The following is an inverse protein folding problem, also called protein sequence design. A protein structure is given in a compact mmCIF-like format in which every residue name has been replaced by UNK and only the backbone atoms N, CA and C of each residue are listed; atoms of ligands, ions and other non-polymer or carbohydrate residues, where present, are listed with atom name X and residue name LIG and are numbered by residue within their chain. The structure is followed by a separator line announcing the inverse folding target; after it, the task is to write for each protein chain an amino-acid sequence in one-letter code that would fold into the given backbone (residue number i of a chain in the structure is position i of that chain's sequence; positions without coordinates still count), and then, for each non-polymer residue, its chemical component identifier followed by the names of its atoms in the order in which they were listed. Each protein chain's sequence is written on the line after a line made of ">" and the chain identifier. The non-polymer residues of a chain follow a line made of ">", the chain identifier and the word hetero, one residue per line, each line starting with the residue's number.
data_IF_549218203276
#
_entry.id   IF_549218203276
#
_cell.length_a   1.000
_cell.length_b   1.000
_cell.length_c   1.000
_cell.angle_alpha   90.00
_cell.angle_beta   90.00
_cell.angle_gamma   90.00
#
_symmetry.space_group_name_H-M   'P 1'
#
loop_
_entity.id
_entity.type
_entity.pdbx_description
1 polymer ?
#
# COMPACT_ATOMS: atom_id res chain seq x y z
N UNK A 1 55.12 43.27 -26.88
CA UNK A 1 53.91 42.81 -27.00
C UNK A 1 54.32 41.33 -28.30
N UNK A 2 54.46 40.50 -27.25
CA UNK A 2 54.37 39.27 -27.91
C UNK A 2 53.14 38.35 -28.08
N UNK A 3 52.97 37.95 -29.52
CA UNK A 3 52.31 37.43 -30.04
C UNK A 3 52.01 35.71 -29.76
N UNK A 4 50.92 35.23 -28.76
CA UNK A 4 51.43 33.87 -28.77
C UNK A 4 50.60 33.02 -29.45
N UNK A 5 51.21 31.59 -30.77
CA UNK A 5 50.26 31.65 -31.41
C UNK A 5 49.79 29.92 -30.82
N UNK A 6 48.56 29.39 -31.06
CA UNK A 6 48.31 27.91 -30.18
C UNK A 6 47.75 27.38 -31.54
N UNK A 7 48.50 26.27 -31.65
CA UNK A 7 48.51 25.38 -32.64
C UNK A 7 47.51 24.12 -32.33
N UNK A 8 46.18 24.36 -32.74
CA UNK A 8 45.79 22.69 -32.38
C UNK A 8 46.03 22.30 -33.26
N UNK A 9 46.65 20.98 -32.92
CA UNK A 9 46.65 19.39 -33.80
C UNK A 9 45.64 18.80 -33.19
N UNK A 10 45.10 18.15 -34.48
CA UNK A 10 43.61 17.62 -33.98
C UNK A 10 44.38 15.83 -34.32
N UNK A 11 44.08 15.43 -32.96
CA UNK A 11 44.66 13.70 -33.46
C UNK A 11 42.97 12.90 -33.73
N UNK A 12 43.38 12.69 -34.91
CA UNK A 12 41.89 11.78 -35.62
C UNK A 12 42.46 10.30 -34.74
N UNK A 13 41.53 9.86 -34.08
CA UNK A 13 41.84 8.53 -33.69
C UNK A 13 40.71 7.43 -34.64
N UNK A 14 40.91 6.63 -35.42
CA UNK A 14 40.81 5.89 -35.83
C UNK A 14 40.17 4.70 -34.85
N UNK A 15 39.00 4.54 -34.86
CA UNK A 15 38.17 3.08 -34.65
C UNK A 15 38.23 2.86 -35.45
N UNK A 16 38.83 0.78 -35.25
CA UNK A 16 38.47 -0.27 -35.97
C UNK A 16 36.90 -0.56 -35.78
N UNK A 17 36.36 -0.66 -36.29
CA UNK A 17 35.16 -1.75 -36.45
C UNK A 17 35.52 -3.02 -36.60
N UNK A 18 35.32 -3.60 -35.15
CA UNK A 18 34.85 -4.92 -35.19
C UNK A 18 33.75 -5.09 -35.44
N UNK A 19 33.61 -6.12 -36.95
CA UNK A 19 32.07 -7.08 -37.29
C UNK A 19 32.59 -8.00 -36.28
N UNK A 20 30.59 -7.89 -36.03
CA UNK A 20 30.54 -8.92 -35.06
C UNK A 20 29.84 -10.16 -35.97
N UNK A 21 30.68 -11.20 -35.52
CA UNK A 21 30.18 -12.35 -35.60
C UNK A 21 29.21 -13.01 -34.68
N UNK A 22 28.36 -13.71 -35.67
CA UNK A 22 26.86 -13.78 -35.02
C UNK A 22 27.46 -15.64 -35.21
N UNK A 23 28.38 -16.35 -33.86
CA UNK A 23 27.89 -17.85 -33.48
C UNK A 23 28.54 -17.67 -31.86
N UNK A 24 28.21 -17.08 -30.94
CA UNK A 24 28.29 -17.38 -30.07
C UNK A 24 26.96 -17.88 -28.85
N UNK A 25 26.41 -18.76 -28.95
CA UNK A 25 25.33 -19.39 -28.40
C UNK A 25 25.90 -19.44 -26.76
N UNK A 26 25.58 -18.46 -26.55
CA UNK A 26 25.83 -18.78 -24.88
C UNK A 26 25.19 -19.86 -23.66
N UNK A 27 25.78 -20.92 -23.72
CA UNK A 27 25.18 -21.66 -22.72
C UNK A 27 23.77 -21.01 -21.65
N UNK A 28 22.97 -21.17 -22.20
CA UNK A 28 21.37 -20.90 -21.21
C UNK A 28 21.96 -21.51 -20.15
N UNK A 29 22.14 -20.60 -19.30
CA UNK A 29 22.17 -20.48 -17.68
C UNK A 29 20.86 -21.10 -17.52
N UNK A 30 20.48 -21.81 -17.20
CA UNK A 30 19.29 -23.16 -16.30
C UNK A 30 19.61 -22.48 -15.24
N UNK A 31 19.22 -20.88 -14.87
CA UNK A 31 18.91 -20.85 -13.78
C UNK A 31 17.62 -21.69 -12.64
N UNK A 32 18.22 -22.76 -12.11
CA UNK A 32 17.55 -23.91 -11.45
C UNK A 32 16.81 -23.12 -10.37
N UNK A 33 16.34 -21.70 -10.34
CA UNK A 33 15.40 -21.57 -9.48
C UNK A 33 14.96 -22.59 -8.27
N UNK A 34 15.68 -23.18 -7.53
CA UNK A 34 15.15 -23.73 -6.50
C UNK A 34 13.94 -22.88 -6.13
N UNK A 35 13.14 -23.86 -5.99
CA UNK A 35 11.92 -23.23 -4.88
C UNK A 35 12.18 -23.17 -4.02
N UNK A 36 12.79 -22.12 -2.71
CA UNK A 36 12.94 -22.16 -1.62
C UNK A 36 12.24 -21.70 -1.23
N UNK A 37 11.10 -23.06 -0.37
CA UNK A 37 10.03 -22.18 0.37
C UNK A 37 10.56 -20.69 0.89
N UNK A 38 10.18 -19.90 0.37
CA UNK A 38 10.18 -18.65 1.25
C UNK A 38 9.23 -18.80 2.63
N UNK A 39 10.27 -19.25 3.54
CA UNK A 39 9.69 -19.56 4.87
C UNK A 39 8.58 -18.42 5.50
N UNK A 40 8.85 -16.94 5.22
CA UNK A 40 8.34 -15.75 5.60
C UNK A 40 7.14 -15.46 4.70
N UNK A 41 6.48 -16.47 3.69
CA UNK A 41 5.01 -16.69 3.45
C UNK A 41 4.40 -17.41 3.57
N UNK A 42 3.00 -17.02 4.34
CA UNK A 42 2.11 -18.57 4.56
C UNK A 42 0.59 -17.71 4.08
N UNK A 43 0.02 -18.91 3.77
CA UNK A 43 -1.19 -18.75 2.92
C UNK A 43 -2.05 -18.92 3.54
N UNK A 44 -3.20 -18.01 3.94
CA UNK A 44 -4.09 -18.16 5.29
C UNK A 44 -5.33 -19.36 4.70
N UNK A 45 -5.42 -19.71 3.70
CA UNK A 45 -5.91 -21.11 3.83
C UNK A 45 -5.43 -21.87 4.72
N UNK A 46 -4.25 -22.34 4.53
CA UNK A 46 -3.37 -23.47 5.30
C UNK A 46 -4.01 -23.36 6.53
N UNK A 47 -4.20 -22.39 7.39
CA UNK A 47 -5.16 -22.06 8.86
C UNK A 47 -6.41 -21.87 8.43
N UNK A 48 -7.22 -22.52 7.60
CA UNK A 48 -8.54 -23.20 7.77
C UNK A 48 -9.23 -21.39 7.51
N UNK A 49 -8.77 -20.64 6.93
CA UNK A 49 -9.22 -19.26 6.86
C UNK A 49 -9.97 -19.31 5.35
N UNK A 50 -11.35 -19.51 5.37
CA UNK A 50 -12.10 -19.88 4.39
C UNK A 50 -11.81 -18.46 2.93
N UNK A 51 -11.62 -18.72 1.62
CA UNK A 51 -11.94 -18.13 0.33
C UNK A 51 -13.38 -18.10 0.16
N UNK A 52 -14.41 -18.94 0.94
CA UNK A 52 -15.77 -18.97 -0.44
C UNK A 52 -16.51 -18.02 -0.11
N UNK A 53 -16.78 -16.67 0.70
CA UNK A 53 -17.37 -16.08 1.21
C UNK A 53 -18.03 -16.40 2.44
N UNK A 54 -17.92 -17.77 2.84
CA UNK A 54 -18.15 -18.10 4.78
C UNK A 54 -17.35 -16.73 5.56
N UNK A 55 -18.37 -16.70 6.54
CA UNK A 55 -17.75 -15.47 7.77
C UNK A 55 -16.80 -15.73 8.11
N UNK A 56 -15.71 -14.62 8.15
CA UNK A 56 -14.55 -15.25 9.23
C UNK A 56 -14.43 -14.17 10.60
N UNK A 57 -14.38 -14.94 11.97
CA UNK A 57 -14.26 -14.40 12.75
C UNK A 57 -12.47 -13.67 12.80
N UNK A 58 -12.31 -13.83 14.52
CA UNK A 58 -11.43 -13.78 15.15
C UNK A 58 -9.85 -14.98 14.86
N UNK A 59 -10.27 -16.11 14.03
CA UNK A 59 -9.39 -16.79 13.37
C UNK A 59 -7.96 -16.30 12.85
N UNK A 60 -8.34 -15.07 11.76
CA UNK A 60 -7.43 -14.61 11.08
C UNK A 60 -6.86 -13.70 11.75
N UNK A 61 -7.44 -12.59 12.77
CA UNK A 61 -6.34 -11.83 13.86
C UNK A 61 -5.64 -12.82 14.77
N UNK A 62 -6.01 -14.26 14.82
CA UNK A 62 -5.18 -14.88 15.87
C UNK A 62 -4.05 -15.10 15.00
N UNK A 63 -4.20 -15.74 13.94
CA UNK A 63 -3.22 -15.69 12.78
C UNK A 63 -2.13 -14.43 12.19
N UNK A 64 -2.65 -13.01 12.04
CA UNK A 64 -1.54 -12.15 12.59
C UNK A 64 -0.95 -12.05 13.28
N UNK A 65 -1.12 -12.20 14.68
CA UNK A 65 -0.86 -12.61 16.02
C UNK A 65 -0.14 -13.48 15.99
N UNK A 66 0.27 -14.84 15.21
CA UNK A 66 1.08 -15.91 15.32
C UNK A 66 2.37 -15.52 14.02
N UNK A 67 2.20 -14.19 12.95
CA UNK A 67 2.87 -14.30 11.85
C UNK A 67 3.36 -12.98 11.87
N UNK A 68 4.43 -12.52 12.90
CA UNK A 68 5.02 -11.70 13.58
C UNK A 68 6.35 -11.95 12.44
N UNK A 69 7.28 -10.89 11.86
CA UNK A 69 7.97 -10.45 11.07
C UNK A 69 7.74 -11.41 9.40
N UNK A 70 5.84 -12.08 9.13
CA UNK A 70 6.02 -13.29 8.13
C UNK A 70 5.21 -11.79 7.27
N UNK A 71 4.66 -12.63 5.50
CA UNK A 71 4.07 -12.06 4.66
C UNK A 71 2.56 -12.89 5.20
N UNK A 72 1.57 -12.71 5.06
CA UNK A 72 0.07 -13.62 5.25
C UNK A 72 0.04 -13.64 3.53
N UNK A 73 -0.22 -14.54 2.65
CA UNK A 73 -0.96 -14.04 1.41
C UNK A 73 -2.26 -14.99 1.18
N UNK A 74 -3.09 -14.20 0.55
CA UNK A 74 -4.50 -14.20 0.69
C UNK A 74 -4.66 -14.64 -0.69
N UNK A 75 -4.93 -16.50 -1.17
CA UNK A 75 -5.11 -16.98 -2.25
C UNK A 75 -6.56 -15.99 -3.62
N UNK A 76 -6.73 -16.11 -4.23
CA UNK A 76 -8.22 -16.09 -4.92
C UNK A 76 -9.34 -16.29 -4.27
N UNK A 77 -10.40 -16.04 -4.77
CA UNK A 77 -11.63 -15.78 -3.08
C UNK A 77 -12.17 -14.78 -2.61
N UNK A 78 -13.02 -14.88 -1.94
CA UNK A 78 -14.29 -13.99 -1.38
C UNK A 78 -13.82 -14.47 0.30
N UNK A 79 -12.69 -12.90 0.97
CA UNK A 79 -12.56 -13.00 2.39
C UNK A 79 -14.14 -11.91 2.79
N UNK A 80 -14.83 -13.13 3.90
CA UNK A 80 -15.88 -12.15 4.27
C UNK A 80 -16.06 -12.32 5.88
N UNK A 81 -15.59 -10.70 6.35
CA UNK A 81 -14.90 -10.57 7.83
C UNK A 81 -15.98 -10.15 8.71
N UNK A 82 -15.99 -10.84 9.61
CA UNK A 82 -16.95 -10.16 10.75
C UNK A 82 -16.06 -9.22 11.76
N UNK A 83 -15.43 -8.69 11.58
CA UNK A 83 -14.56 -8.38 12.37
C UNK A 83 -13.05 -7.58 11.46
N UNK A 84 -12.40 -6.46 11.41
CA UNK A 84 -11.24 -5.79 11.00
C UNK A 84 -10.02 -6.97 10.96
N UNK A 85 -9.46 -6.53 10.03
CA UNK A 85 -8.31 -7.28 9.61
C UNK A 85 -7.10 -6.32 10.89
N UNK A 86 -6.69 -6.43 11.81
CA UNK A 86 -5.58 -5.92 12.59
C UNK A 86 -4.21 -5.79 12.90
N UNK A 87 -3.40 -5.19 12.46
CA UNK A 87 -2.24 -4.91 12.00
C UNK A 87 -1.38 -4.50 13.19
N UNK A 88 -0.14 -4.94 13.74
CA UNK A 88 0.05 -4.51 14.48
C UNK A 88 1.31 -3.41 14.65
N UNK A 89 1.25 -2.34 15.48
CA UNK A 89 2.07 -1.08 15.30
C UNK A 89 3.60 -1.45 15.55
N UNK A 90 4.10 -2.39 16.20
CA UNK A 90 5.24 -2.27 16.52
C UNK A 90 6.15 -2.90 15.62
N UNK A 91 7.22 -1.97 15.54
CA UNK A 91 8.49 -2.49 14.13
C UNK A 91 8.83 -4.41 13.90
N UNK A 92 9.24 -4.85 15.45
CA UNK A 92 9.28 -5.90 15.84
C UNK A 92 8.08 -6.76 15.82
N UNK A 93 6.99 -6.44 14.98
CA UNK A 93 5.78 -7.42 15.26
C UNK A 93 4.99 -7.18 13.95
N UNK A 94 5.73 -6.48 13.04
CA UNK A 94 5.62 -6.24 11.24
C UNK A 94 4.91 -7.32 10.92
N UNK A 95 3.53 -7.07 9.83
CA UNK A 95 3.05 -8.40 9.65
C UNK A 95 2.68 -7.30 8.04
N UNK A 96 2.78 -8.49 6.93
CA UNK A 96 2.34 -8.15 5.75
C UNK A 96 1.27 -8.47 5.14
N UNK A 97 0.60 -7.89 4.39
CA UNK A 97 -0.84 -8.98 3.56
C UNK A 97 -0.47 -8.71 2.29
N UNK A 98 -0.65 -9.75 1.50
CA UNK A 98 -0.95 -9.43 -0.40
C UNK A 98 -1.93 -10.63 -0.22
N UNK A 99 -2.91 -9.89 -1.52
CA UNK A 99 -3.85 -10.32 -1.26
C UNK A 99 -3.29 -11.15 -3.17
N UNK A 100 -3.77 -11.90 -3.56
CA UNK A 100 -4.18 -12.58 -5.07
C UNK A 100 -5.14 -11.35 -5.80
N UNK A 101 -4.79 -10.94 -6.88
CA UNK A 101 -5.35 -9.87 -7.62
C UNK A 101 -6.75 -10.34 -7.50
N UNK A 102 -7.41 -11.70 -7.58
CA UNK A 102 -9.26 -12.01 -7.76
C UNK A 102 -8.98 -12.19 -6.07
N UNK A 103 -8.39 -11.53 -5.13
CA UNK A 103 -8.96 -12.13 -3.98
C UNK A 103 -9.81 -10.83 -3.86
N UNK A 104 -11.29 -10.63 -2.77
CA UNK A 104 -11.91 -9.92 -2.19
C UNK A 104 -11.82 -10.06 -0.91
N UNK A 105 -11.88 -8.97 -0.43
CA UNK A 105 -12.15 -8.58 1.28
C UNK A 105 -13.12 -8.14 1.26
N UNK A 106 -14.32 -8.40 2.12
CA UNK A 106 -15.43 -7.59 2.32
C UNK A 106 -16.24 -7.97 3.34
N UNK A 107 -16.82 -7.42 4.39
CA UNK A 107 -18.05 -7.87 4.96
C UNK A 107 -19.48 -7.42 5.14
N UNK A 108 -20.22 -8.47 5.42
CA UNK A 108 -21.38 -8.48 5.27
C UNK A 108 -22.18 -8.40 6.73
N UNK A 109 -21.40 -7.39 7.43
CA UNK A 109 -21.87 -6.76 8.66
C UNK A 109 -21.11 -5.93 8.81
N UNK A 110 -21.32 -4.59 9.68
CA UNK A 110 -21.09 -3.29 9.97
C UNK A 110 -19.57 -2.78 10.00
N UNK A 111 -18.23 -2.87 9.87
CA UNK A 111 -17.24 -2.93 10.39
C UNK A 111 -16.63 -1.17 10.70
N UNK A 112 -15.76 -0.87 11.76
CA UNK A 112 -15.11 0.50 11.27
C UNK A 112 -14.25 0.78 10.13
N UNK A 113 -13.57 -0.78 9.80
CA UNK A 113 -12.43 -0.92 8.67
C UNK A 113 -12.85 -2.21 8.42
N UNK A 114 -12.35 -2.65 7.09
CA UNK A 114 -11.71 -3.84 6.54
C UNK A 114 -10.43 -4.00 6.90
N UNK A 115 -9.64 -3.37 7.33
CA UNK A 115 -8.29 -3.26 7.67
C UNK A 115 -7.63 -2.20 8.63
N UNK A 116 -7.34 -2.74 10.04
CA UNK A 116 -7.01 -1.06 10.62
C UNK A 116 -5.28 -1.52 10.96
N UNK A 117 -4.48 -0.47 10.58
CA UNK A 117 -3.32 -0.71 11.02
C UNK A 117 -3.19 -0.25 12.73
N UNK A 118 -3.29 -1.09 13.73
CA UNK A 118 -3.30 -0.93 15.06
C UNK A 118 -2.95 0.30 15.22
N UNK A 119 -3.34 0.93 17.04
CA UNK A 119 -2.75 1.91 17.39
C UNK A 119 -1.76 1.26 18.63
N UNK A 120 -0.84 1.92 18.88
CA UNK A 120 -0.11 1.57 19.83
C UNK A 120 0.18 3.49 20.87
N UNK A 121 0.04 2.94 22.54
CA UNK A 121 0.33 4.13 23.22
C UNK A 121 1.63 4.04 23.74
N UNK A 122 2.67 3.40 22.89
CA UNK A 122 4.21 3.67 22.85
C UNK A 122 4.46 4.05 21.71
N UNK A 123 5.41 5.28 22.31
CA UNK A 123 5.73 6.09 20.68
C UNK A 123 7.25 5.11 20.51
N UNK A 124 7.05 5.06 19.55
CA UNK A 124 8.69 3.97 19.22
C UNK A 124 9.66 5.33 18.35
N UNK A 125 10.67 5.70 19.76
CA UNK A 125 11.59 7.04 18.96
C UNK A 125 12.48 6.03 18.19
N UNK A 126 12.97 4.71 18.06
CA UNK A 126 13.97 3.96 17.25
C UNK A 126 13.82 4.03 15.85
N UNK A 127 14.02 4.88 15.81
CA UNK A 127 14.17 4.80 14.11
C UNK A 127 15.36 3.68 13.28
N UNK A 128 16.36 2.99 14.02
CA UNK A 128 16.99 1.97 13.51
C UNK A 128 16.59 1.03 12.74
N UNK A 129 15.39 0.63 13.02
CA UNK A 129 14.97 -0.90 12.59
C UNK A 129 13.59 -0.42 11.93
N UNK A 130 13.76 0.78 10.71
CA UNK A 130 12.56 0.90 9.98
C UNK A 130 11.96 -0.20 8.99
N UNK A 131 10.92 -0.90 9.63
CA UNK A 131 10.11 -2.17 8.39
C UNK A 131 9.02 -1.33 8.10
N UNK A 132 8.71 -1.84 6.62
CA UNK A 132 7.49 -1.32 6.09
C UNK A 132 6.47 -2.34 6.66
N UNK A 133 5.56 -2.10 6.85
CA UNK A 133 4.13 -2.94 6.75
C UNK A 133 3.68 -2.87 5.70
N UNK A 134 3.24 -3.91 4.55
CA UNK A 134 2.90 -3.34 3.39
C UNK A 134 1.24 -4.23 3.28
N UNK A 135 0.40 -3.46 2.74
CA UNK A 135 -1.04 -4.06 2.29
C UNK A 135 -0.68 -4.28 0.47
N UNK A 136 -1.07 -5.32 0.13
CA UNK A 136 -0.76 -5.19 -1.14
C UNK A 136 -1.74 -6.38 -1.98
N UNK A 137 -2.61 -5.89 -3.30
CA UNK A 137 -2.80 -6.22 -4.09
C UNK A 137 -4.19 -7.00 -3.65
N UNK A 138 -5.27 -7.35 -4.47
CA UNK A 138 -6.91 -7.55 -4.20
C UNK A 138 -7.67 -6.34 -4.59
N UNK A 139 -8.91 -6.71 -4.16
CA UNK A 139 -10.00 -5.92 -4.19
C UNK A 139 -10.51 -6.04 -2.63
N UNK A 140 -10.51 -4.40 -2.14
CA UNK A 140 -11.50 -4.26 -0.90
C UNK A 140 -12.75 -3.78 -1.37
N UNK A 141 -13.72 -4.26 -0.75
CA UNK A 141 -15.15 -4.13 -1.45
C UNK A 141 -15.72 -3.37 0.10
N UNK A 142 -15.56 -2.33 0.40
CA UNK A 142 -15.97 -1.08 1.46
C UNK A 142 -17.28 -0.93 1.67
N UNK A 143 -17.89 -1.66 1.12
CA UNK A 143 -19.44 -1.39 0.91
C UNK A 143 -20.26 -1.55 2.73
N UNK A 144 -20.10 -2.36 3.64
CA UNK A 144 -20.49 -2.56 4.50
C UNK A 144 -19.19 -1.86 6.03
N UNK A 145 -18.06 -0.85 5.45
CA UNK A 145 -17.20 -0.70 6.43
C UNK A 145 -17.16 1.20 6.50
N UNK A 146 -17.08 1.96 7.36
CA UNK A 146 -16.41 3.53 7.58
C UNK A 146 -15.61 3.54 6.82
N UNK A 147 -14.74 2.80 6.67
CA UNK A 147 -12.87 2.93 6.23
C UNK A 147 -13.08 1.68 5.54
N UNK A 148 -12.08 1.61 4.36
CA UNK A 148 -11.61 0.36 3.49
C UNK A 148 -10.49 0.11 4.23
N UNK A 149 -9.10 1.06 4.75
CA UNK A 149 -7.98 0.97 5.20
C UNK A 149 -8.19 2.14 6.30
N UNK A 150 -8.09 2.02 7.45
CA UNK A 150 -7.80 2.59 8.53
C UNK A 150 -6.16 2.58 9.25
N UNK A 151 -5.73 3.65 8.82
CA UNK A 151 -3.87 3.95 9.23
C UNK A 151 -4.25 4.52 10.66
N UNK A 152 -4.04 4.09 11.60
CA UNK A 152 -4.93 4.40 13.04
C UNK A 152 -3.18 4.84 14.12
N UNK A 153 -3.28 5.82 13.52
CA UNK A 153 -1.54 6.50 14.84
C UNK A 153 -0.10 5.71 14.93
N UNK A 154 -0.34 5.33 13.65
CA UNK A 154 1.32 4.78 13.04
C UNK A 154 2.32 5.73 12.81
N UNK A 155 3.18 6.06 13.08
CA UNK A 155 3.91 7.24 13.00
C UNK A 155 4.89 6.74 11.86
N UNK A 156 5.00 5.74 11.00
CA UNK A 156 5.98 5.05 10.08
C UNK A 156 5.74 3.85 9.42
N UNK A 157 5.72 3.96 8.04
CA UNK A 157 6.16 3.11 7.33
C UNK A 157 4.54 1.97 6.75
N UNK A 158 3.45 2.68 6.75
CA UNK A 158 2.67 1.69 6.08
C UNK A 158 2.58 1.69 4.68
N UNK A 159 2.67 1.03 3.93
CA UNK A 159 2.54 1.24 2.03
C UNK A 159 1.24 0.34 2.05
N UNK A 160 0.73 1.04 1.25
CA UNK A 160 -0.56 0.66 0.49
C UNK A 160 -0.90 0.55 -1.14
N UNK A 161 -0.36 -0.90 -1.37
CA UNK A 161 -0.27 -0.72 -2.92
C UNK A 161 -0.97 -1.32 -4.07
N UNK A 162 -0.62 -1.76 -5.13
CA UNK A 162 -1.32 -2.35 -6.70
C UNK A 162 -2.51 -3.28 -6.24
N UNK A 163 -3.79 -1.41 -5.54
CA UNK A 163 -4.74 -2.77 -4.81
C UNK A 163 -6.07 -2.30 -5.69
N UNK A 164 -7.28 -2.28 -5.24
CA UNK A 164 -8.38 -2.06 -5.77
C UNK A 164 -9.30 -1.20 -4.24
N UNK A 165 -10.10 -0.32 -4.11
CA UNK A 165 -10.47 0.05 -2.79
C UNK A 165 -12.19 0.33 -3.76
N UNK A 166 -13.25 -0.12 -3.43
CA UNK A 166 -14.66 0.09 -4.29
C UNK A 166 -15.94 0.13 -3.03
N UNK A 167 -16.66 0.90 -3.41
CA UNK A 167 -17.84 1.03 -3.08
C UNK A 167 -17.83 1.38 -1.60
N UNK A 168 -16.97 2.16 -0.95
CA UNK A 168 -16.91 2.53 0.18
C UNK A 168 -18.04 3.56 0.72
N UNK A 169 -18.96 3.96 1.62
CA UNK A 169 -19.79 4.54 2.25
C UNK A 169 -19.55 5.65 2.75
N UNK A 170 -17.96 6.07 3.88
CA UNK A 170 -17.72 6.69 4.26
C UNK A 170 -16.12 7.45 3.84
N UNK A 171 -15.06 6.47 3.97
CA UNK A 171 -13.75 6.59 3.20
C UNK A 171 -13.26 5.42 2.87
N UNK A 172 -12.32 5.75 0.99
CA UNK A 172 -11.35 4.49 1.06
C UNK A 172 -10.44 3.74 1.95
N UNK A 173 -9.38 5.35 2.03
CA UNK A 173 -8.17 5.62 2.98
C UNK A 173 -8.10 6.25 4.06
N UNK A 174 -8.01 6.25 5.18
CA UNK A 174 -7.82 6.91 6.29
C UNK A 174 -7.07 6.86 6.73
N UNK A 175 -5.92 7.86 6.93
CA UNK A 175 -4.39 8.08 7.59
C UNK A 175 -4.92 9.15 8.72
N UNK A 176 -4.92 8.59 10.20
CA UNK A 176 -6.14 9.25 11.18
C UNK A 176 -5.12 9.37 12.49
N UNK A 177 -5.14 10.06 13.69
CA UNK A 177 -4.86 10.22 14.52
C UNK A 177 -5.81 9.75 15.53
N UNK A 178 -5.52 9.01 16.53
CA UNK A 178 -6.85 8.69 17.97
C UNK A 178 -7.23 9.94 18.47
N UNK A 179 -8.69 9.87 19.17
CA UNK A 179 -8.68 11.03 19.68
C UNK A 179 -7.86 10.82 21.15
N UNK A 180 -7.33 12.05 21.77
CA UNK A 180 -6.52 12.44 23.26
C UNK A 180 -5.18 12.04 22.83
N UNK A 181 -4.74 12.01 22.00
CA UNK A 181 -3.08 12.00 21.78
C UNK A 181 -3.00 13.07 21.22
N UNK A 182 -2.30 14.21 21.69
CA UNK A 182 -1.77 15.15 21.72
C UNK A 182 -1.17 15.56 19.86
N UNK A 183 -1.47 17.27 19.10
CA UNK A 183 -1.01 17.17 18.31
C UNK A 183 0.54 17.75 17.95
N UNK A 184 0.79 17.42 18.56
CA UNK A 184 2.86 17.62 18.39
C UNK A 184 3.50 16.56 17.55
N UNK A 185 3.00 16.17 16.56
CA UNK A 185 3.82 15.15 15.64
C UNK A 185 3.74 14.11 15.93
N UNK A 186 2.44 13.27 16.65
CA UNK A 186 2.72 12.19 17.00
C UNK A 186 1.73 11.57 16.47
N UNK A 187 1.07 11.86 15.25
CA UNK A 187 0.25 11.36 14.27
C UNK A 187 0.59 10.38 13.00
N UNK A 188 -0.24 9.30 12.31
CA UNK A 188 0.10 8.70 11.25
C UNK A 188 1.40 8.92 10.34
N UNK A 189 2.82 8.91 10.18
CA UNK A 189 3.14 9.42 8.96
C UNK A 189 4.67 8.90 8.30
N UNK A 190 4.72 9.27 7.11
CA UNK A 190 5.51 8.51 5.93
C UNK A 190 4.46 7.13 5.79
N UNK A 191 3.12 7.75 5.10
CA UNK A 191 2.33 6.32 4.79
C UNK A 191 2.65 6.70 3.15
N UNK A 192 2.75 5.38 2.76
CA UNK A 192 2.83 5.27 1.09
C UNK A 192 1.56 4.57 0.65
N UNK A 193 1.20 5.58 -0.70
CA UNK A 193 -0.18 4.84 -1.24
C UNK A 193 0.32 5.07 -2.59
N UNK A 194 0.42 3.72 -3.19
CA UNK A 194 1.05 3.50 -4.70
C UNK A 194 0.36 2.60 -5.43
N UNK A 195 0.00 3.31 -6.43
CA UNK A 195 -0.92 2.23 -7.96
C UNK A 195 -1.91 1.55 -7.42
N UNK A 196 -2.86 2.49 -6.41
CA UNK A 196 -4.14 2.23 -6.10
C UNK A 196 -5.05 2.90 -7.11
N UNK A 197 -6.23 1.94 -7.08
CA UNK A 197 -7.70 2.68 -8.03
C UNK A 197 -8.91 2.57 -6.67
N UNK A 198 -9.22 3.74 -6.33
CA UNK A 198 -10.38 4.04 -5.68
C UNK A 198 -11.45 4.19 -6.72
N UNK A 199 -12.96 3.51 -5.87
CA UNK A 199 -13.45 3.86 -7.03
C UNK A 199 -15.09 3.47 -5.63
N UNK A 200 -15.81 5.15 -5.56
CA UNK A 200 -17.01 5.23 -4.97
C UNK A 200 -17.86 4.77 -5.69
N UNK A 201 -19.30 4.62 -5.42
CA UNK A 201 -20.37 4.59 -5.52
C UNK A 201 -21.33 5.51 -6.19
N UNK A 202 -21.04 6.81 -5.85
CA UNK A 202 -21.49 7.78 -6.29
C UNK A 202 -20.95 9.40 -5.98
N UNK A 203 -20.92 10.25 -7.20
CA UNK A 203 -20.20 11.49 -6.57
C UNK A 203 -21.07 12.08 -5.26
N UNK A 204 -22.64 11.62 -5.40
CA UNK A 204 -23.16 12.13 -4.05
C UNK A 204 -23.53 11.66 -2.95
N UNK A 205 -22.60 10.70 -2.75
CA UNK A 205 -22.45 10.01 -1.30
C UNK A 205 -21.23 10.78 -0.44
N UNK A 206 -21.52 11.07 1.12
CA UNK A 206 -20.77 11.94 1.66
C UNK A 206 -19.19 10.83 1.53
N UNK A 207 -18.40 10.55 0.29
CA UNK A 207 -17.51 8.92 0.36
C UNK A 207 -16.33 9.89 0.11
N UNK A 208 -15.44 9.57 0.98
CA UNK A 208 -13.76 10.38 0.71
C UNK A 208 -13.09 9.33 -0.05
N UNK A 209 -12.15 9.73 -0.70
CA UNK A 209 -11.21 8.59 -1.74
C UNK A 209 -10.36 8.27 -0.04
N UNK A 210 -9.42 9.41 0.16
CA UNK A 210 -8.33 9.55 0.85
C UNK A 210 -8.19 10.67 1.42
N UNK A 211 -8.59 10.58 3.31
CA UNK A 211 -8.63 11.26 3.96
C UNK A 211 -7.60 11.10 4.74
N UNK A 212 -6.62 12.03 4.98
CA UNK A 212 -5.87 12.45 5.38
C UNK A 212 -5.80 13.61 6.88
N UNK A 213 -5.92 12.97 8.21
CA UNK A 213 -6.80 13.76 9.46
C UNK A 213 -5.25 14.74 9.84
N UNK A 214 -5.86 15.86 10.53
CA UNK A 214 -4.72 16.64 11.20
C UNK A 214 -3.90 16.12 11.92
N UNK A 215 -2.57 16.72 12.41
CA UNK A 215 -1.34 15.86 12.88
C UNK A 215 -0.54 14.49 12.25
N UNK A 216 -1.60 13.93 11.08
CA UNK A 216 -0.93 12.82 10.07
C UNK A 216 0.47 13.98 8.97
N UNK A 217 1.54 13.86 8.48
CA UNK A 217 1.87 14.19 7.73
C UNK A 217 3.17 13.09 7.33
N UNK A 218 4.00 13.99 5.91
CA UNK A 218 4.67 12.83 5.17
C UNK A 218 4.46 12.10 3.80
N UNK A 219 3.23 12.29 4.11
CA UNK A 219 2.34 10.86 3.29
C UNK A 219 3.00 11.39 1.56
N UNK A 220 3.22 9.89 1.17
CA UNK A 220 3.18 9.91 -0.46
C UNK A 220 1.97 9.29 -1.15
N UNK A 221 1.29 9.77 -2.35
CA UNK A 221 0.73 9.85 -3.16
C UNK A 221 0.95 9.86 -3.94
N UNK A 222 1.18 8.23 -4.95
CA UNK A 222 1.68 7.84 -6.73
C UNK A 222 0.65 6.99 -7.36
N UNK A 223 0.89 7.09 -8.55
CA UNK A 223 0.35 6.83 -9.63
C UNK A 223 -1.35 6.19 -9.26
N UNK A 224 -2.17 6.71 -8.59
CA UNK A 224 -3.28 6.67 -7.88
C UNK A 224 -4.49 7.19 -8.26
N UNK A 225 -5.54 6.14 -8.45
CA UNK A 225 -6.81 6.93 -9.83
C UNK A 225 -7.74 6.54 -8.64
N UNK A 226 -8.40 7.90 -8.37
CA UNK A 226 -9.83 8.31 -7.47
C UNK A 226 -10.99 8.95 -8.55
N UNK A 227 -12.18 7.66 -8.25
CA UNK A 227 -13.36 7.89 -9.11
C UNK A 227 -14.23 7.80 -8.65
N UNK A 228 -15.66 8.45 -9.09
CA UNK A 228 -16.94 8.60 -7.89
C UNK A 228 -17.23 8.84 -6.51
N UNK A 229 -15.96 9.78 -5.88
CA UNK A 229 -16.20 9.92 -4.84
C UNK A 229 -16.90 11.58 -4.54
N UNK A 230 -17.34 11.96 -3.82
CA UNK A 230 -17.48 13.32 -3.09
C UNK A 230 -16.03 14.27 -3.09
N UNK A 231 -15.32 14.06 -2.40
CA UNK A 231 -14.03 14.45 -2.36
C UNK A 231 -12.86 13.45 -2.30
N UNK A 232 -12.34 13.65 -3.54
CA UNK A 232 -10.81 12.67 -3.78
C UNK A 232 -9.79 12.51 -2.85
N UNK A 233 -9.23 13.26 -2.31
CA UNK A 233 -8.54 13.48 -1.47
C UNK A 233 -8.89 14.76 -0.64
N UNK A 234 -8.70 14.53 0.85
CA UNK A 234 -8.52 15.56 2.09
C UNK A 234 -7.71 15.59 2.62
N UNK A 235 -6.76 16.53 2.95
CA UNK A 235 -5.71 16.36 3.24
C UNK A 235 -5.99 17.58 4.41
N UNK A 236 -5.82 17.86 5.60
CA UNK A 236 -5.97 18.81 7.19
C UNK A 236 -4.47 19.28 7.52
N UNK A 237 -3.58 18.24 7.13
CA UNK A 237 -1.59 18.63 7.68
C UNK A 237 -1.01 19.05 6.30
N UNK A 238 0.28 18.73 6.27
CA UNK A 238 1.02 19.31 5.66
C UNK A 238 2.27 18.40 4.98
N UNK A 239 3.00 18.60 4.10
CA UNK A 239 4.31 17.54 4.42
C UNK A 239 4.07 16.18 2.94
N UNK A 240 2.91 16.38 2.57
CA UNK A 240 2.68 15.54 1.42
C UNK A 240 3.50 15.49 0.47
N UNK A 241 3.20 14.35 -0.73
CA UNK A 241 3.87 14.41 -1.75
C UNK A 241 3.06 13.65 -2.72
N UNK A 242 2.34 14.36 -4.06
CA UNK A 242 1.83 13.68 -4.48
C UNK A 242 2.00 13.71 -5.96
N UNK A 243 2.12 12.59 -6.46
CA UNK A 243 2.53 12.54 -7.75
C UNK A 243 1.99 11.41 -8.89
N UNK A 244 1.44 12.10 -10.12
CA UNK A 244 0.40 11.06 -11.01
C UNK A 244 -0.62 10.99 -10.28
N UNK A 245 -1.76 11.44 -9.88
CA UNK A 245 -2.69 11.22 -8.97
C UNK A 245 -3.61 11.98 -9.96
N UNK A 246 -4.70 10.99 -10.45
CA UNK A 246 -5.42 10.97 -11.31
C UNK A 246 -7.10 10.93 -10.74
N UNK A 247 -7.85 11.96 -10.53
CA UNK A 247 -8.61 12.54 -10.23
C UNK A 247 -10.32 12.67 -10.88
N UNK A 248 -11.25 11.85 -11.17
CA UNK A 248 -12.54 11.84 -12.18
C UNK A 248 -13.61 12.19 -11.04
N UNK A 249 -14.24 12.90 -10.75
CA UNK A 249 -15.32 13.38 -10.09
C UNK A 249 -16.81 13.43 -11.66
N UNK A 250 -17.20 11.84 -11.26
CA UNK A 250 -18.41 11.97 -12.18
C UNK A 250 -19.94 12.55 -11.34
N UNK A 251 -20.55 13.63 -12.17
CA UNK A 251 -21.80 14.37 -11.62
C UNK A 251 -22.39 13.91 -12.95
N UNK A 252 -23.57 13.46 -12.43
CA UNK A 252 -24.28 12.72 -13.27
C UNK A 252 -25.93 13.77 -13.16
N UNK A 253 -25.70 14.82 -12.43
CA UNK A 253 -26.62 15.87 -12.35
C UNK A 253 -25.96 17.02 -13.40
N UNK A 254 -26.19 16.28 -14.80
CA UNK A 254 -26.64 17.24 -15.94
C UNK A 254 -27.90 17.56 -16.00
#
# INVERSE_FOLDING_TARGET
>A
MKKLNFLFLGLLSFMPIWGCNDDDSLPEAVVEVKEGHNEDIVSVIDYDIKNDGTLIGSQLNNLVGQSYGKTLYFPAGTYNLTEPIVLPLEYTKNVNLIFDKNATVKSDVHLEALIKVGYSETYFTDVSHRRFSYIEGGILDCYNADNGILVNGRKQLVQIRTMSLVRGRNTHIRIHVPEGIGTGGTGSSDTKIDNVTIQGISSNDNVYGIYIDESCCDCKISDTFIYCTKEALVTKSAGHILNNVHILSWDTTG
#
